data_IF_655326290463
#
_entry.id   IF_655326290463
#
_cell.length_a   1.000
_cell.length_b   1.000
_cell.length_c   1.000
_cell.angle_alpha   90.00
_cell.angle_beta   90.00
_cell.angle_gamma   90.00
#
_symmetry.space_group_name_H-M   'P 1'
#
loop_
_entity.id
_entity.type
_entity.pdbx_description
1 polymer ?
#
# COMPACT_ATOMS: atom_id res chain seq x y z
N UNK A 1 23.97 -27.16 2.84
CA UNK A 1 24.56 -25.54 3.63
C UNK A 1 23.97 -24.60 3.77
N UNK A 2 23.15 -24.64 5.00
CA UNK A 2 23.02 -22.67 5.70
C UNK A 2 23.73 -22.41 5.59
N UNK A 3 24.56 -21.26 5.02
CA UNK A 3 25.33 -20.41 5.53
C UNK A 3 24.19 -19.19 6.97
N UNK A 4 24.97 -19.70 7.82
CA UNK A 4 25.03 -19.15 9.58
C UNK A 4 24.55 -17.50 9.19
N UNK A 5 23.78 -16.94 8.79
CA UNK A 5 23.21 -15.43 9.03
C UNK A 5 24.17 -14.83 9.86
N UNK A 6 25.13 -13.85 9.76
CA UNK A 6 25.49 -13.40 10.91
C UNK A 6 24.64 -12.17 11.11
N UNK A 7 24.19 -12.32 11.98
CA UNK A 7 22.66 -11.08 12.28
C UNK A 7 23.60 -10.22 12.64
N UNK A 8 24.63 -9.88 13.20
CA UNK A 8 25.34 -9.00 13.54
C UNK A 8 25.82 -7.87 12.45
N UNK A 9 26.16 -8.83 11.26
CA UNK A 9 26.78 -8.16 9.91
C UNK A 9 25.82 -7.24 9.54
N UNK A 10 24.13 -8.63 9.36
CA UNK A 10 23.34 -7.28 9.10
C UNK A 10 22.44 -6.66 9.40
N UNK A 11 22.51 -6.54 11.04
CA UNK A 11 21.96 -5.14 11.40
C UNK A 11 22.89 -4.05 11.20
N UNK A 12 24.00 -4.16 10.96
CA UNK A 12 24.81 -3.27 10.90
C UNK A 12 24.74 -3.01 9.27
N UNK A 13 24.80 -3.21 8.52
CA UNK A 13 24.07 -3.43 7.08
C UNK A 13 22.79 -2.34 6.81
N UNK A 14 22.02 -3.30 7.48
CA UNK A 14 20.09 -2.58 7.96
C UNK A 14 20.61 -0.80 8.40
N UNK A 15 20.99 -0.59 9.28
CA UNK A 15 21.28 0.61 10.17
C UNK A 15 22.12 1.72 9.30
N UNK A 16 23.17 1.22 8.76
CA UNK A 16 23.49 2.30 7.57
C UNK A 16 22.44 2.40 6.38
N UNK A 17 21.94 1.32 5.22
CA UNK A 17 20.87 1.43 4.27
C UNK A 17 19.69 1.82 5.09
N UNK A 18 19.21 1.76 6.10
CA UNK A 18 17.66 2.10 6.62
C UNK A 18 17.94 3.92 7.24
N UNK A 19 19.42 4.46 6.97
CA UNK A 19 19.27 6.02 7.73
C UNK A 19 18.67 7.14 6.42
N UNK A 20 18.21 6.98 5.13
CA UNK A 20 17.53 7.57 4.49
C UNK A 20 16.17 7.99 5.06
N UNK A 21 15.49 6.84 5.68
CA UNK A 21 14.12 6.35 5.62
C UNK A 21 13.86 7.43 7.01
N UNK A 22 14.23 7.89 8.20
CA UNK A 22 14.37 8.77 8.88
C UNK A 22 14.71 10.30 8.28
N UNK A 23 15.21 10.81 7.57
CA UNK A 23 15.30 11.60 6.58
C UNK A 23 13.81 11.93 5.75
N UNK A 24 13.25 10.59 5.40
CA UNK A 24 12.06 10.75 4.56
C UNK A 24 11.25 10.98 5.64
N UNK A 25 11.12 10.07 6.46
CA UNK A 25 9.93 10.94 7.43
C UNK A 25 9.75 11.89 8.04
N UNK A 26 11.21 12.82 8.23
CA UNK A 26 11.45 14.19 8.72
C UNK A 26 10.84 14.61 7.67
N UNK A 27 11.06 14.74 6.23
CA UNK A 27 10.69 15.56 5.27
C UNK A 27 8.84 15.30 4.91
N UNK A 28 8.62 14.21 5.12
CA UNK A 28 7.23 13.91 5.30
C UNK A 28 6.54 14.55 6.03
N UNK A 29 6.68 14.86 7.40
CA UNK A 29 6.14 15.35 8.69
C UNK A 29 6.64 16.91 8.62
N UNK A 30 6.97 17.06 7.75
CA UNK A 30 7.38 18.97 7.61
C UNK A 30 6.45 19.62 6.66
N UNK A 31 5.71 18.59 6.09
CA UNK A 31 4.40 19.00 5.12
C UNK A 31 3.33 18.57 5.38
N UNK A 32 2.89 17.40 6.41
CA UNK A 32 2.19 16.68 6.45
C UNK A 32 1.92 16.77 8.15
N UNK A 33 0.58 17.17 8.77
CA UNK A 33 0.69 17.54 10.06
C UNK A 33 -0.56 15.62 10.38
N UNK A 34 0.20 14.97 11.49
CA UNK A 34 -0.25 14.02 11.90
C UNK A 34 -0.46 13.09 10.74
N UNK A 35 -1.01 11.92 10.91
CA UNK A 35 -1.16 11.01 9.88
C UNK A 35 0.15 10.03 9.65
N UNK A 36 0.36 9.49 10.77
CA UNK A 36 1.91 8.95 11.18
C UNK A 36 1.86 7.45 10.49
N UNK A 37 0.57 6.86 10.76
CA UNK A 37 0.11 5.35 10.29
C UNK A 37 -0.17 5.44 8.48
N UNK A 38 -0.49 6.49 7.83
CA UNK A 38 -0.51 6.92 6.68
C UNK A 38 1.38 7.10 6.24
N UNK A 39 2.15 7.70 6.91
CA UNK A 39 3.04 7.58 6.07
C UNK A 39 4.07 6.64 6.56
N UNK A 40 4.09 5.56 7.45
CA UNK A 40 5.03 4.89 7.61
C UNK A 40 4.42 3.50 6.92
N UNK A 41 2.80 3.04 6.33
CA UNK A 41 2.26 2.41 5.32
C UNK A 41 2.81 2.59 3.94
N UNK A 42 3.07 3.78 3.58
CA UNK A 42 3.92 4.04 2.63
C UNK A 42 5.06 4.02 2.00
N UNK A 43 5.82 4.07 3.52
CA UNK A 43 6.97 3.73 3.42
C UNK A 43 7.05 1.58 3.19
N UNK A 44 6.34 1.48 4.12
CA UNK A 44 6.14 -0.12 3.98
C UNK A 44 5.90 -0.42 2.95
N UNK A 45 4.77 -0.02 2.34
CA UNK A 45 4.02 -0.22 0.60
C UNK A 45 5.44 -0.20 -0.15
N UNK A 46 6.27 0.71 -0.09
CA UNK A 46 7.59 1.41 -0.97
C UNK A 46 8.62 0.13 -0.79
N UNK A 47 9.62 -0.29 0.39
CA UNK A 47 9.79 -1.05 0.27
C UNK A 47 9.09 -2.89 -0.29
N UNK A 48 8.71 -3.07 0.40
CA UNK A 48 8.15 -4.23 0.15
C UNK A 48 7.60 -4.59 -1.60
N UNK A 49 8.01 -3.54 -2.58
CA UNK A 49 7.44 -3.25 -3.48
C UNK A 49 5.86 -3.87 -4.02
N UNK A 50 5.20 -3.42 -3.07
CA UNK A 50 3.82 -3.32 -2.80
C UNK A 50 2.76 -1.96 -3.46
N UNK A 51 1.58 -2.53 -3.53
CA UNK A 51 0.66 -0.80 -3.92
C UNK A 51 -0.31 -1.12 -2.49
N UNK A 52 -1.06 0.28 -2.26
CA UNK A 52 -1.36 0.55 -1.24
C UNK A 52 -2.88 0.95 -1.49
N UNK A 53 -3.96 0.66 -0.91
CA UNK A 53 -5.32 1.14 -1.46
C UNK A 53 -5.84 1.96 -0.09
N UNK A 54 -6.42 3.32 0.15
CA UNK A 54 -6.65 4.16 1.34
C UNK A 54 -8.20 4.55 1.54
N UNK A 55 -8.53 4.02 2.29
CA UNK A 55 -10.36 4.62 2.73
C UNK A 55 -9.71 5.13 3.56
N UNK A 56 -10.98 6.54 3.43
CA UNK A 56 -11.22 8.07 4.31
C UNK A 56 -11.73 9.02 3.63
N UNK A 57 -12.26 9.70 3.72
CA UNK A 57 -13.13 11.00 3.71
C UNK A 57 -12.17 12.15 2.47
N UNK A 58 -12.46 12.70 1.94
CA UNK A 58 -12.22 13.71 1.46
C UNK A 58 -11.14 14.51 2.84
N UNK A 59 -10.01 15.30 1.64
CA UNK A 59 -9.44 16.26 2.71
C UNK A 59 -8.27 16.16 3.52
N UNK A 60 -8.30 14.54 3.92
CA UNK A 60 -6.96 14.00 4.74
C UNK A 60 -6.02 14.05 4.79
N UNK A 61 -5.16 15.19 3.40
CA UNK A 61 -4.10 15.22 3.03
C UNK A 61 -3.48 13.55 1.96
N UNK A 62 -4.29 12.92 1.26
CA UNK A 62 -3.64 12.05 0.75
C UNK A 62 -3.05 12.41 -0.42
N UNK A 63 -3.64 12.94 -1.07
CA UNK A 63 -2.95 13.43 -2.33
C UNK A 63 -1.34 14.18 -1.62
N UNK A 64 -1.45 14.99 -1.06
CA UNK A 64 -0.05 15.73 -0.27
C UNK A 64 0.74 14.72 0.06
N UNK A 65 0.14 13.52 0.58
CA UNK A 65 1.45 12.60 0.78
C UNK A 65 2.64 11.86 -0.02
N UNK A 66 1.61 11.26 -0.97
CA UNK A 66 2.01 10.65 -2.36
C UNK A 66 3.05 11.55 -2.76
N UNK A 67 2.62 12.89 -3.17
CA UNK A 67 3.14 14.02 -3.73
C UNK A 67 4.61 14.23 -2.87
N UNK A 68 4.27 14.48 -1.93
CA UNK A 68 5.64 14.83 -1.04
C UNK A 68 6.35 13.98 -0.95
N UNK A 69 6.20 12.25 -1.03
CA UNK A 69 7.32 11.09 -0.93
C UNK A 69 7.78 11.51 -2.36
N UNK A 70 7.08 11.33 -3.94
CA UNK A 70 7.74 11.23 -5.02
C UNK A 70 8.88 12.82 -4.35
N UNK A 71 8.28 13.89 -4.39
CA UNK A 71 9.42 15.04 -4.23
C UNK A 71 10.89 14.55 -3.17
N UNK A 72 10.67 14.25 -2.35
CA UNK A 72 11.96 13.66 -1.52
C UNK A 72 12.20 12.39 -1.85
N UNK A 73 12.20 11.52 -2.65
CA UNK A 73 12.90 10.57 -3.65
C UNK A 73 13.25 11.58 -4.98
N UNK A 74 13.39 12.29 -5.53
CA UNK A 74 13.41 12.84 -6.75
C UNK A 74 12.56 11.77 -8.31
N UNK A 75 11.48 11.64 -8.11
CA UNK A 75 10.39 10.82 -8.71
C UNK A 75 9.52 11.16 -9.36
N UNK A 76 9.09 10.47 -10.27
CA UNK A 76 7.82 11.33 -10.98
C UNK A 76 6.62 10.93 -10.59
N UNK A 77 5.35 11.60 -10.39
CA UNK A 77 4.97 11.60 -10.07
C UNK A 77 3.26 11.66 -10.77
N UNK A 78 2.48 10.95 -10.69
CA UNK A 78 1.08 11.23 -11.68
C UNK A 78 0.22 10.91 -10.59
N UNK A 79 -1.09 11.65 -10.93
CA UNK A 79 -2.42 11.58 -10.74
C UNK A 79 -3.63 11.27 -11.76
N UNK A 80 -4.34 10.53 -11.12
CA UNK A 80 -5.37 9.96 -12.00
C UNK A 80 -6.93 9.84 -11.42
N UNK A 81 -7.64 11.29 -11.75
CA UNK A 81 -8.81 11.08 -11.27
C UNK A 81 -9.69 10.32 -11.86
N UNK A 82 -10.24 8.94 -11.10
CA UNK A 82 -11.17 8.01 -11.37
C UNK A 82 -12.91 8.64 -12.11
N UNK A 83 -13.31 8.30 -13.00
CA UNK A 83 -14.60 9.30 -13.36
C UNK A 83 -15.23 7.95 -14.05
N UNK A 84 -16.85 8.08 -14.21
CA UNK A 84 -17.27 7.43 -15.06
C UNK A 84 -17.53 6.88 -16.67
N UNK A 85 -16.81 8.46 -17.29
CA UNK A 85 -16.39 8.25 -18.35
C UNK A 85 -15.15 8.04 -18.76
N UNK A 86 -13.90 7.99 -17.88
CA UNK A 86 -13.13 6.93 -17.85
C UNK A 86 -12.56 6.02 -18.52
N UNK A 87 -11.94 5.85 -19.29
CA UNK A 87 -11.59 4.47 -20.58
C UNK A 87 -10.26 4.25 -19.87
N UNK A 88 -9.78 2.79 -20.05
CA UNK A 88 -8.51 2.22 -20.15
C UNK A 88 -7.34 2.73 -20.81
N UNK A 89 -7.65 3.30 -22.17
CA UNK A 89 -6.58 4.25 -22.83
C UNK A 89 -6.43 5.44 -22.22
N UNK A 90 -6.88 6.29 -20.98
CA UNK A 90 -6.85 7.52 -20.67
C UNK A 90 -5.69 6.96 -19.34
N UNK A 91 -5.75 5.74 -18.78
CA UNK A 91 -4.66 5.43 -17.52
C UNK A 91 -3.36 4.92 -18.28
N UNK A 92 -3.54 3.89 -19.19
CA UNK A 92 -2.51 3.44 -19.63
C UNK A 92 -1.99 3.92 -21.01
N UNK A 93 -2.77 4.47 -21.69
CA UNK A 93 -1.94 5.21 -22.49
C UNK A 93 -2.81 4.93 -24.40
N UNK A 94 -2.22 5.26 -25.59
CA UNK A 94 -3.28 4.69 -26.76
C UNK A 94 -2.10 4.96 -28.15
N UNK A 95 -2.69 4.38 -28.86
CA UNK A 95 -1.92 4.85 -30.27
C UNK A 95 -2.64 5.97 -30.86
N UNK A 96 -1.98 6.96 -31.55
CA UNK A 96 -2.55 8.64 -32.15
C UNK A 96 -1.56 8.48 -33.56
N UNK A 97 -2.28 8.28 -34.16
CA UNK A 97 -1.84 8.58 -35.85
C UNK A 97 -1.97 9.84 -35.68
N UNK A 98 -0.70 10.19 -36.55
CA UNK A 98 0.10 11.10 -37.31
C UNK A 98 -0.14 11.52 -38.22
N UNK A 99 -0.93 12.48 -39.20
CA UNK A 99 -1.15 12.67 -40.18
C UNK A 99 0.26 12.99 -41.12
N UNK A 100 0.90 13.28 -40.07
CA UNK A 100 2.54 14.67 -40.39
C UNK A 100 3.83 13.85 -41.18
N UNK A 101 3.41 12.17 -40.27
CA UNK A 101 4.40 11.43 -40.33
C UNK A 101 3.73 9.89 -41.15
N UNK A 102 2.21 9.97 -41.42
CA UNK A 102 1.12 8.69 -41.90
C UNK A 102 1.96 7.74 -41.54
N UNK A 103 1.95 7.95 -39.86
CA UNK A 103 2.20 6.35 -39.06
C UNK A 103 1.67 6.62 -37.40
N UNK A 104 1.29 5.95 -36.77
CA UNK A 104 1.04 5.59 -35.93
C UNK A 104 1.96 5.98 -34.49
N UNK A 105 2.25 6.70 -33.43
CA UNK A 105 2.89 6.76 -32.32
C UNK A 105 2.09 6.41 -30.94
N UNK A 106 2.87 6.06 -30.32
CA UNK A 106 2.46 5.66 -28.89
C UNK A 106 2.54 6.62 -28.23
N UNK A 107 1.24 7.42 -27.75
CA UNK A 107 1.21 7.90 -26.18
C UNK A 107 1.11 7.48 -24.74
N UNK A 108 2.22 7.41 -24.05
CA UNK A 108 1.95 6.77 -22.84
C UNK A 108 1.03 7.40 -21.87
N UNK A 109 0.53 6.78 -21.37
CA UNK A 109 -0.99 7.28 -20.27
C UNK A 109 0.10 7.71 -19.03
N UNK A 110 -0.58 8.43 -18.15
CA UNK A 110 -0.21 8.69 -16.44
C UNK A 110 0.54 7.45 -15.71
N UNK A 111 -0.31 6.51 -16.13
CA UNK A 111 0.16 5.15 -15.17
C UNK A 111 2.24 5.18 -15.44
N UNK A 112 2.92 5.54 -16.25
CA UNK A 112 3.97 5.39 -16.52
C UNK A 112 5.01 6.69 -15.75
N UNK A 113 4.26 6.48 -14.77
CA UNK A 113 5.44 7.59 -13.43
C UNK A 113 5.25 6.44 -12.56
N UNK A 114 6.63 6.64 -11.87
CA UNK A 114 7.10 6.25 -10.21
C UNK A 114 6.20 5.89 -9.38
N UNK A 115 5.53 7.13 -9.08
CA UNK A 115 4.31 7.03 -8.12
C UNK A 115 2.88 7.86 -8.95
N UNK A 116 1.70 6.98 -8.45
CA UNK A 116 0.79 7.16 -8.96
C UNK A 116 -0.34 7.00 -7.65
N UNK A 117 -0.94 8.25 -8.10
CA UNK A 117 -2.59 8.26 -7.44
C UNK A 117 -3.79 8.05 -8.11
N UNK A 118 -4.22 6.94 -7.93
CA UNK A 118 -5.19 6.52 -8.43
C UNK A 118 -6.58 7.27 -7.11
N UNK A 119 -7.17 8.08 -7.82
CA UNK A 119 -8.11 8.83 -6.37
C UNK A 119 -9.27 8.70 -7.14
N UNK A 120 -9.66 8.21 -6.02
CA UNK A 120 -11.49 7.90 -6.24
C UNK A 120 -11.38 6.41 -7.07
N UNK A 121 -10.98 5.72 -6.58
CA UNK A 121 -10.58 4.65 -7.62
C UNK A 121 -12.48 3.73 -8.18
N UNK A 122 -12.83 3.74 -7.12
CA UNK A 122 -14.25 3.34 -7.37
C UNK A 122 -15.28 3.62 -7.89
N UNK A 123 -15.02 4.84 -8.52
CA UNK A 123 -16.14 5.83 -9.48
C UNK A 123 -15.83 5.32 -10.95
N UNK A 124 -14.74 4.73 -11.40
CA UNK A 124 -14.32 4.42 -12.81
C UNK A 124 -15.56 2.89 -13.13
N UNK A 125 -15.20 2.43 -13.78
CA UNK A 125 -15.56 1.04 -14.82
C UNK A 125 -14.98 0.02 -14.04
N UNK A 126 -15.08 -1.30 -14.40
CA UNK A 126 -14.60 -2.13 -13.98
C UNK A 126 -13.50 -2.17 -15.18
N UNK A 127 -13.83 -2.13 -16.58
CA UNK A 127 -12.28 -2.11 -17.41
C UNK A 127 -11.83 -1.29 -16.94
N UNK A 128 -11.26 0.01 -16.16
CA UNK A 128 -10.89 0.74 -16.19
C UNK A 128 -9.91 0.86 -14.82
N UNK A 129 -10.41 0.19 -13.90
CA UNK A 129 -9.83 -0.70 -12.84
C UNK A 129 -9.10 -1.44 -13.07
N UNK A 130 -9.32 -2.76 -14.17
CA UNK A 130 -8.75 -3.69 -14.19
C UNK A 130 -7.52 -3.43 -15.59
N UNK A 131 -7.73 -2.65 -15.67
CA UNK A 131 -6.29 -1.91 -16.51
C UNK A 131 -5.35 -1.39 -15.68
N UNK A 132 -6.07 -0.73 -14.40
CA UNK A 132 -4.56 0.02 -13.71
C UNK A 132 -4.12 -1.55 -12.80
N UNK A 133 -5.44 -2.51 -12.39
CA UNK A 133 -4.89 -3.49 -11.56
C UNK A 133 -3.86 -4.86 -12.07
N UNK A 134 -3.82 -4.52 -13.76
CA UNK A 134 -2.93 -5.25 -14.55
C UNK A 134 -1.51 -4.58 -14.70
N UNK A 135 -1.60 -3.19 -14.14
CA UNK A 135 -0.45 -2.79 -14.53
C UNK A 135 0.27 -2.59 -13.43
N UNK A 136 -0.35 -2.66 -12.67
CA UNK A 136 0.35 -2.92 -11.18
C UNK A 136 0.60 -4.32 -10.81
N UNK A 137 0.25 -5.46 -11.12
CA UNK A 137 0.36 -6.53 -11.09
C UNK A 137 2.00 -7.39 -12.14
N UNK A 138 1.59 -6.65 -13.44
CA UNK A 138 2.38 -7.23 -14.33
C UNK A 138 3.96 -6.20 -14.40
N UNK A 139 4.00 -4.67 -13.88
CA UNK A 139 4.65 -4.11 -13.73
C UNK A 139 4.79 -3.27 -15.15
N UNK A 140 4.10 -3.72 -16.27
CA UNK A 140 4.25 -3.29 -17.71
C UNK A 140 2.99 -3.28 -17.94
N UNK A 141 2.94 -2.62 -19.64
CA UNK A 141 2.00 -2.41 -20.34
C UNK A 141 1.76 -2.28 -21.65
N UNK A 142 0.75 -2.95 -22.40
CA UNK A 142 1.01 -2.97 -23.74
C UNK A 142 0.03 -2.24 -24.37
N UNK A 143 0.43 -1.48 -25.34
CA UNK A 143 -0.03 -0.32 -26.30
C UNK A 143 -0.16 -1.15 -28.12
N UNK A 144 -1.28 -1.62 -28.37
CA UNK A 144 -0.98 -1.83 -29.37
C UNK A 144 -0.51 -3.53 -29.66
N UNK A 145 0.94 -3.54 -30.02
CA UNK A 145 1.72 -4.43 -30.56
C UNK A 145 2.83 -4.52 -29.85
N UNK A 146 3.51 -3.82 -28.63
CA UNK A 146 4.42 -3.26 -27.82
C UNK A 146 4.00 -2.91 -26.71
N UNK A 147 4.88 -3.84 -25.66
CA UNK A 147 4.89 -3.89 -24.64
C UNK A 147 6.02 -3.09 -23.87
N UNK A 148 5.18 -1.95 -23.15
CA UNK A 148 6.43 -1.56 -22.14
C UNK A 148 6.75 -1.37 -20.73
N UNK A 149 7.75 -1.47 -20.35
CA UNK A 149 8.28 -1.86 -18.59
C UNK A 149 7.33 -0.42 -17.87
N UNK A 150 7.05 -0.64 -17.39
CA UNK A 150 6.75 0.57 -15.87
C UNK A 150 8.01 1.21 -15.44
N UNK A 151 8.17 2.07 -14.49
CA UNK A 151 9.27 2.66 -13.96
C UNK A 151 9.42 1.95 -12.51
N UNK A 152 11.04 1.99 -12.14
CA UNK A 152 10.98 1.14 -11.20
C UNK A 152 11.69 2.31 -10.21
N UNK A 153 11.57 2.23 -8.92
CA UNK A 153 10.05 1.41 -8.36
C UNK A 153 8.98 2.42 -8.38
N UNK A 154 7.72 1.18 -8.79
CA UNK A 154 6.78 1.96 -9.23
C UNK A 154 5.36 1.75 -8.30
N UNK A 155 5.02 2.74 -7.35
CA UNK A 155 3.94 2.57 -6.38
C UNK A 155 2.52 3.19 -6.54
N UNK A 156 1.47 2.49 -6.52
CA UNK A 156 0.17 3.25 -6.70
C UNK A 156 -0.80 3.09 -5.13
N UNK A 157 -0.75 4.43 -5.03
CA UNK A 157 -1.73 4.55 -3.75
C UNK A 157 -2.91 4.99 -4.83
N UNK A 158 -4.13 3.84 -4.10
CA UNK A 158 -5.52 4.16 -4.72
C UNK A 158 -6.23 4.98 -3.58
N UNK A 159 -7.35 5.53 -3.80
CA UNK A 159 -8.06 6.09 -2.70
C UNK A 159 -9.38 5.40 -2.75
N UNK A 160 -9.93 5.23 -1.69
CA UNK A 160 -11.92 4.96 -1.97
C UNK A 160 -12.51 5.78 -0.67
N UNK A 161 -13.81 6.35 -1.56
CA UNK A 161 -14.52 7.11 -0.23
C UNK A 161 -15.30 6.26 0.41
N UNK A 162 -15.05 5.97 1.33
CA UNK A 162 -16.82 4.97 2.00
C UNK A 162 -17.71 5.90 2.09
N UNK A 163 -18.05 7.04 2.34
CA UNK A 163 -19.38 7.46 2.30
C UNK A 163 -19.73 7.50 0.95
N UNK A 164 -19.59 8.00 -0.13
CA UNK A 164 -20.25 8.11 -1.20
C UNK A 164 -20.40 6.79 -1.96
N UNK A 165 -21.85 5.98 -2.28
CA UNK A 165 -22.17 5.00 -2.87
C UNK A 165 -23.17 5.19 -3.97
N UNK A 166 -23.33 6.23 -4.25
CA UNK A 166 -24.15 6.66 -5.50
C UNK A 166 -22.83 6.48 -6.45
N UNK A 167 -23.10 5.99 -7.69
CA UNK A 167 -22.31 6.15 -8.94
C UNK A 167 -20.91 5.51 -8.58
N UNK A 168 -21.12 4.40 -7.68
CA UNK A 168 -19.70 3.58 -7.45
C UNK A 168 -19.54 2.85 -7.62
N UNK A 169 -18.45 1.65 -8.52
CA UNK A 169 -18.42 0.70 -9.01
C UNK A 169 -17.52 -0.19 -7.72
N UNK A 170 -17.87 -1.24 -6.97
CA UNK A 170 -17.32 -1.38 -6.07
C UNK A 170 -16.15 -2.60 -6.80
N UNK A 171 -14.89 -2.42 -6.18
CA UNK A 171 -13.80 -3.57 -6.73
C UNK A 171 -14.28 -4.60 -6.07
N UNK A 172 -14.22 -6.03 -7.02
CA UNK A 172 -14.07 -7.41 -6.34
C UNK A 172 -13.34 -7.67 -5.68
N UNK A 173 -13.53 -8.62 -4.54
CA UNK A 173 -12.39 -8.51 -3.35
C UNK A 173 -11.10 -9.65 -3.93
N UNK A 174 -11.34 -10.46 -5.39
CA UNK A 174 -10.52 -10.44 -6.08
C UNK A 174 -8.98 -9.34 -6.53
N UNK A 175 -9.70 -8.07 -6.68
CA UNK A 175 -9.41 -6.75 -7.51
C UNK A 175 -8.21 -6.16 -5.89
N UNK A 176 -9.21 -5.91 -4.76
CA UNK A 176 -8.63 -5.57 -3.98
C UNK A 176 -7.72 -6.26 -3.24
N UNK A 177 -7.89 -7.51 -3.13
CA UNK A 177 -6.61 -8.75 -2.80
C UNK A 177 -5.23 -8.25 -3.26
N UNK A 178 -5.12 -7.56 -4.59
CA UNK A 178 -3.82 -6.91 -5.15
C UNK A 178 -2.77 -6.15 -4.54
N UNK A 179 -3.86 -4.89 -3.30
CA UNK A 179 -3.37 -4.25 -2.68
C UNK A 179 -2.39 -4.44 -1.52
N UNK A 180 -1.56 -4.93 -1.25
CA UNK A 180 -0.48 -4.92 -0.18
C UNK A 180 -1.24 -4.76 0.92
N UNK A 181 -1.52 -3.78 0.86
CA UNK A 181 -1.92 -2.76 2.38
C UNK A 181 -3.41 -2.07 2.17
N UNK A 182 -4.88 -2.23 2.68
CA UNK A 182 -5.75 -1.55 2.40
C UNK A 182 -5.79 -0.57 4.33
N UNK A 183 -5.32 1.19 4.07
CA UNK A 183 -5.14 1.85 5.48
C UNK A 183 -6.64 2.61 5.48
N UNK A 184 -6.84 2.31 6.60
CA UNK A 184 -8.16 3.31 6.81
C UNK A 184 -7.51 4.82 7.72
N UNK A 185 -8.03 5.61 6.90
CA UNK A 185 -7.27 7.21 7.10
C UNK A 185 -8.37 7.76 8.24
N UNK A 186 -8.47 8.34 9.44
CA UNK A 186 -8.99 8.61 10.21
C UNK A 186 -9.20 10.85 10.65
N UNK A 187 -9.59 11.00 10.89
CA UNK A 187 -9.80 12.45 11.11
C UNK A 187 -8.46 12.47 11.96
N UNK A 188 -8.12 13.89 11.69
CA UNK A 188 -6.67 14.80 12.80
C UNK A 188 -7.54 14.62 14.25
N UNK A 189 -6.52 14.98 15.01
CA UNK A 189 -6.77 15.21 16.46
C UNK A 189 -6.80 16.72 16.83
N UNK A 190 -7.99 16.87 17.35
CA UNK A 190 -8.22 18.82 17.67
C UNK A 190 -6.71 19.49 17.69
N UNK A 191 -5.64 18.61 18.40
CA UNK A 191 -4.60 19.61 17.82
C UNK A 191 -3.33 20.03 16.66
N UNK A 192 -4.03 18.14 16.23
CA UNK A 192 -3.04 18.48 14.15
C UNK A 192 -4.10 19.28 13.90
N UNK A 193 -5.62 19.44 14.24
CA UNK A 193 -6.46 20.59 13.19
C UNK A 193 -5.97 21.49 13.60
N UNK A 194 -5.76 22.51 14.68
CA UNK A 194 -5.09 23.75 14.90
C UNK A 194 -4.05 23.96 14.40
N UNK A 195 -3.03 22.90 14.21
CA UNK A 195 -1.97 23.07 13.48
C UNK A 195 -2.08 23.59 11.88
N UNK A 196 -2.35 22.36 11.44
CA UNK A 196 -3.57 22.49 9.81
C UNK A 196 -3.71 23.93 10.08
N UNK A 197 -4.62 24.63 10.82
CA UNK A 197 -5.25 26.05 10.33
C UNK A 197 -3.70 26.89 10.31
N UNK A 198 -2.97 26.45 11.35
CA UNK A 198 -2.57 27.86 11.51
C UNK A 198 -1.07 27.75 10.42
N UNK A 199 -0.85 26.41 9.84
CA UNK A 199 0.14 26.27 8.96
C UNK A 199 -0.49 26.79 7.22
N UNK A 200 -1.92 26.48 6.98
CA UNK A 200 -2.25 27.00 5.80
C UNK A 200 -2.88 28.94 6.12
N UNK A 201 -3.36 28.89 7.32
CA UNK A 201 -3.17 30.48 7.28
C UNK A 201 -2.14 31.33 7.22
N UNK A 202 -0.73 30.91 7.24
CA UNK A 202 0.64 31.46 7.01
C UNK A 202 0.96 31.46 5.29
N UNK A 203 0.28 30.41 4.57
CA UNK A 203 0.13 30.82 3.00
C UNK A 203 1.70 30.70 2.67
N UNK A 204 2.35 29.95 3.29
CA UNK A 204 3.82 29.36 3.04
C UNK A 204 4.19 28.42 1.95
N UNK A 205 3.36 27.86 1.24
CA UNK A 205 4.24 26.48 0.51
C UNK A 205 5.30 25.81 0.87
N UNK A 206 4.76 24.77 1.54
CA UNK A 206 6.28 24.25 2.18
C UNK A 206 6.95 23.07 1.50
N UNK A 207 8.02 23.75 0.57
CA UNK A 207 9.27 23.01 -0.46
C UNK A 207 9.65 22.32 0.41
N UNK A 208 9.96 20.40 0.00
CA UNK A 208 10.62 19.79 0.21
C UNK A 208 11.92 19.63 -0.94
N UNK A 209 12.64 19.08 -0.34
CA UNK A 209 14.11 18.83 -1.06
C UNK A 209 14.24 17.15 -1.50
N UNK A 210 15.22 16.98 -2.12
CA UNK A 210 15.02 15.14 -2.20
C UNK A 210 16.21 14.57 -1.17
N UNK A 211 15.55 13.63 -0.42
CA UNK A 211 16.79 13.57 0.44
C UNK A 211 17.20 12.16 0.14
N UNK A 212 16.81 11.36 -0.87
CA UNK A 212 17.26 9.37 -1.00
C UNK A 212 16.53 10.02 -2.75
N UNK A 213 17.28 8.99 -3.40
CA UNK A 213 16.98 8.25 -4.90
C UNK A 213 16.27 7.07 -5.26
N UNK A 214 15.38 6.91 -6.06
CA UNK A 214 14.95 5.97 -6.93
C UNK A 214 15.56 4.95 -6.76
N UNK A 215 17.04 4.91 -7.09
CA UNK A 215 18.50 3.80 -7.10
C UNK A 215 18.30 3.53 -5.70
N UNK A 216 18.35 4.31 -4.65
CA UNK A 216 18.93 4.07 -3.16
C UNK A 216 17.14 3.57 -2.56
N UNK A 217 16.09 3.63 -3.19
CA UNK A 217 15.38 2.37 -2.33
C UNK A 217 15.20 1.20 -2.83
N UNK A 218 15.62 1.03 -4.25
CA UNK A 218 15.49 -0.27 -4.92
C UNK A 218 16.68 -0.93 -4.05
N UNK A 219 17.94 -0.81 -3.95
CA UNK A 219 19.08 -1.09 -3.16
C UNK A 219 18.38 -1.30 -1.73
N UNK A 220 17.86 -0.86 -1.15
CA UNK A 220 16.92 -0.77 0.21
C UNK A 220 16.22 -2.18 0.38
N UNK A 221 15.38 -2.31 -0.60
CA UNK A 221 14.13 -3.33 -1.03
C UNK A 221 15.06 -4.35 -0.98
N UNK A 222 16.23 -4.45 -2.01
CA UNK A 222 17.26 -5.94 -1.64
C UNK A 222 17.44 -6.28 -0.36
N UNK A 223 17.68 -5.41 0.25
CA UNK A 223 18.30 -5.23 1.64
C UNK A 223 17.20 -5.77 2.87
N UNK A 224 15.76 -5.10 2.17
CA UNK A 224 14.67 -5.96 3.06
C UNK A 224 14.47 -7.12 2.50
N UNK A 225 14.87 -8.02 2.05
CA UNK A 225 14.34 -8.69 1.18
C UNK A 225 15.62 -10.07 1.80
N UNK A 226 16.70 -9.54 2.45
CA UNK A 226 17.86 -10.31 3.56
C UNK A 226 16.88 -10.72 4.70
N UNK A 227 16.33 -9.43 5.63
CA UNK A 227 15.77 -9.45 6.76
C UNK A 227 15.30 -11.13 7.26
N UNK A 228 15.52 -11.64 8.05
CA UNK A 228 15.86 -12.84 8.53
C UNK A 228 14.33 -13.43 9.00
N UNK A 229 13.59 -13.87 8.84
CA UNK A 229 12.69 -14.38 9.41
C UNK A 229 12.89 -15.72 10.37
N UNK A 230 12.57 -16.25 11.46
CA UNK A 230 12.90 -17.53 12.32
C UNK A 230 11.46 -18.33 11.11
N UNK A 231 11.14 -19.86 11.81
CA UNK A 231 10.89 -20.43 11.31
C UNK A 231 9.69 -20.52 12.02
N UNK A 232 9.55 -19.99 13.40
CA UNK A 232 7.91 -19.20 14.49
C UNK A 232 7.49 -18.60 13.63
N UNK A 233 8.84 -17.45 13.50
CA UNK A 233 7.56 -16.33 12.47
C UNK A 233 6.90 -16.50 11.29
N UNK A 234 7.83 -17.47 10.52
CA UNK A 234 6.71 -18.34 9.62
C UNK A 234 5.88 -18.81 10.20
N UNK A 235 6.06 -19.75 11.21
CA UNK A 235 4.64 -20.51 11.09
C UNK A 235 3.41 -19.21 12.21
N UNK A 236 3.83 -18.52 12.67
CA UNK A 236 2.98 -17.43 13.13
C UNK A 236 1.79 -16.76 12.14
N UNK A 237 3.13 -16.40 11.56
CA UNK A 237 1.86 -15.68 9.52
C UNK A 237 0.95 -16.75 9.88
N UNK A 238 1.41 -18.10 9.60
CA UNK A 238 0.80 -19.05 8.97
C UNK A 238 -0.58 -18.91 9.27
N UNK A 239 -0.44 -19.09 10.61
CA UNK A 239 -1.52 -19.87 12.03
C UNK A 239 -2.35 -18.48 11.78
N UNK A 240 -1.96 -17.34 12.01
CA UNK A 240 -2.80 -15.72 11.77
C UNK A 240 -3.66 -16.21 10.60
N UNK A 241 -3.33 -16.58 9.60
CA UNK A 241 -4.36 -16.55 8.02
C UNK A 241 -4.70 -18.13 8.16
N UNK A 242 -4.40 -18.89 8.93
CA UNK A 242 -5.44 -20.00 8.95
C UNK A 242 -6.43 -19.83 9.66
N UNK A 243 -6.23 -19.30 10.75
CA UNK A 243 -7.32 -18.52 11.98
C UNK A 243 -8.18 -17.98 10.86
N UNK A 244 -7.95 -16.90 10.27
CA UNK A 244 -9.44 -16.59 9.45
C UNK A 244 -9.70 -17.32 8.43
N UNK A 245 -9.80 -18.87 8.22
CA UNK A 245 -9.68 -19.95 7.15
C UNK A 245 -11.15 -20.54 8.40
N UNK A 246 -10.36 -21.32 9.51
CA UNK A 246 -10.49 -22.42 10.06
C UNK A 246 -10.50 -21.59 11.71
N UNK A 247 -11.61 -20.81 11.86
CA UNK A 247 -11.48 -19.58 13.52
C UNK A 247 -11.89 -21.09 15.04
N UNK A 248 -12.76 -22.17 14.43
CA UNK A 248 -12.96 -23.24 15.28
C UNK A 248 -11.09 -24.22 15.67
N UNK A 249 -10.26 -24.12 14.53
CA UNK A 249 -9.30 -24.63 14.98
C UNK A 249 -8.38 -23.75 15.71
N UNK A 250 -8.76 -22.83 16.30
CA UNK A 250 -7.83 -22.06 16.76
C UNK A 250 -9.06 -21.46 18.16
N UNK A 251 -9.94 -22.30 18.79
CA UNK A 251 -10.70 -21.74 19.73
C UNK A 251 -11.15 -20.55 19.70
N UNK A 252 -11.52 -20.11 18.52
CA UNK A 252 -12.22 -18.91 17.62
C UNK A 252 -13.94 -19.31 17.15
N UNK A 253 -14.29 -20.52 17.62
CA UNK A 253 -15.81 -21.21 16.91
C UNK A 253 -16.96 -19.88 17.36
N UNK A 254 -16.63 -18.80 17.49
CA UNK A 254 -17.80 -17.73 17.55
C UNK A 254 -17.22 -16.93 16.11
N UNK A 255 -16.29 -16.85 15.60
CA UNK A 255 -15.87 -16.40 14.35
C UNK A 255 -16.62 -17.27 13.07
N UNK A 256 -16.91 -18.53 13.35
CA UNK A 256 -17.21 -19.43 12.50
C UNK A 256 -18.08 -18.72 11.43
N UNK A 257 -19.18 -18.58 11.92
CA UNK A 257 -20.35 -17.88 11.31
C UNK A 257 -20.38 -16.68 10.82
N UNK A 258 -19.12 -15.76 11.21
CA UNK A 258 -19.08 -14.26 11.05
C UNK A 258 -17.75 -14.20 9.63
N UNK A 259 -17.57 -15.09 9.67
CA UNK A 259 -16.74 -15.21 8.19
C UNK A 259 -16.88 -16.30 7.73
N UNK A 260 -16.97 -15.46 5.83
CA UNK A 260 -17.75 -15.83 4.56
C UNK A 260 -16.45 -16.86 3.68
N UNK A 261 -15.17 -15.66 3.86
CA UNK A 261 -13.67 -16.52 3.70
C UNK A 261 -13.02 -15.58 4.35
N UNK A 262 -11.70 -16.14 4.80
CA UNK A 262 -10.22 -15.86 5.18
C UNK A 262 -9.37 -15.33 4.13
N UNK A 263 -7.92 -15.27 4.90
CA UNK A 263 -7.02 -14.42 4.03
C UNK A 263 -6.64 -15.31 3.21
N UNK A 264 -6.17 -15.27 1.64
CA UNK A 264 -5.55 -16.40 0.61
C UNK A 264 -4.17 -16.63 0.82
N UNK A 265 -3.63 -17.37 0.36
CA UNK A 265 -1.84 -17.27 0.16
C UNK A 265 -1.05 -15.78 0.37
N UNK A 266 -1.62 -15.32 -0.62
CA UNK A 266 -1.20 -13.51 -0.70
C UNK A 266 -1.25 -13.35 0.92
N UNK A 267 -2.68 -13.01 1.27
CA UNK A 267 -2.07 -12.43 2.72
C UNK A 267 -1.04 -12.90 3.53
N UNK A 268 -0.36 -14.23 3.70
CA UNK A 268 0.73 -14.74 4.53
C UNK A 268 2.14 -14.15 3.62
N UNK A 269 1.70 -14.03 2.28
CA UNK A 269 3.13 -13.91 1.82
C UNK A 269 3.18 -12.28 2.04
N UNK A 270 1.79 -11.08 2.17
CA UNK A 270 2.00 -10.01 2.43
C UNK A 270 2.33 -9.49 3.40
N UNK A 271 2.05 -10.27 4.95
CA UNK A 271 2.11 -10.49 5.78
C UNK A 271 3.95 -10.70 6.27
N UNK A 272 4.32 -11.66 5.62
CA UNK A 272 5.47 -11.38 5.60
C UNK A 272 6.86 -10.64 5.22
N UNK A 273 6.57 -9.72 4.46
CA UNK A 273 6.91 -8.98 3.08
C UNK A 273 6.88 -7.96 3.84
N UNK A 274 5.47 -7.62 4.57
CA UNK A 274 5.81 -6.31 4.94
C UNK A 274 6.03 -6.01 6.62
N UNK A 275 5.75 -7.50 6.97
CA UNK A 275 7.02 -7.30 8.87
C UNK A 275 8.37 -7.26 8.08
N UNK A 276 9.08 -7.59 7.57
CA UNK A 276 9.97 -7.68 6.87
C UNK A 276 10.75 -5.45 6.68
N UNK A 277 9.85 -4.98 5.99
CA UNK A 277 10.02 -3.48 6.09
C UNK A 277 9.70 -2.94 6.74
N UNK A 278 8.80 -3.41 7.43
CA UNK A 278 8.44 -2.92 9.28
C UNK A 278 9.81 -2.97 10.03
N UNK A 279 10.58 -4.09 10.01
CA UNK A 279 11.67 -4.49 10.96
C UNK A 279 12.72 -4.05 10.22
N UNK A 280 12.82 -3.58 8.91
CA UNK A 280 13.80 -2.72 8.40
C UNK A 280 13.88 -1.21 9.29
N UNK A 281 12.84 -0.87 8.59
CA UNK A 281 12.19 0.82 9.15
C UNK A 281 12.38 1.00 10.59
N UNK A 282 12.38 0.12 11.42
CA UNK A 282 12.76 0.12 12.83
C UNK A 282 14.26 -0.54 13.46
N UNK A 283 14.90 -0.48 12.09
CA UNK A 283 16.34 -0.71 12.12
C UNK A 283 16.78 -2.46 12.65
N UNK A 284 16.04 -3.16 11.82
CA UNK A 284 16.69 -4.74 12.68
C UNK A 284 16.71 -5.58 11.77
N UNK A 285 17.70 -6.52 11.72
CA UNK A 285 17.91 -7.53 10.98
C UNK A 285 17.00 -8.72 11.13
N UNK A 286 16.30 -8.84 11.46
CA UNK A 286 14.79 -9.90 12.03
C UNK A 286 13.85 -9.62 12.40
N UNK A 287 12.32 -9.84 11.68
CA UNK A 287 11.42 -10.00 12.36
C UNK A 287 10.88 -10.59 13.74
N UNK A 288 10.24 -9.62 14.49
CA UNK A 288 9.43 -10.35 15.72
C UNK A 288 7.81 -10.70 15.34
N UNK A 289 7.23 -10.88 16.44
CA UNK A 289 6.11 -10.91 16.35
C UNK A 289 5.45 -9.44 16.60
N UNK A 290 5.54 -8.34 17.05
CA UNK A 290 5.58 -7.35 17.12
C UNK A 290 4.89 -6.57 15.73
N UNK A 291 6.47 -6.57 14.58
CA UNK A 291 6.19 -6.25 13.30
C UNK A 291 5.35 -6.87 12.60
N UNK A 292 4.35 -8.21 12.94
CA UNK A 292 3.51 -8.83 12.32
C UNK A 292 1.90 -8.54 12.74
N UNK A 293 2.37 -8.32 13.77
CA UNK A 293 1.02 -7.50 14.61
C UNK A 293 0.79 -5.80 14.18
N UNK A 294 1.81 -5.68 14.14
CA UNK A 294 1.81 -3.91 13.45
C UNK A 294 1.02 -3.74 12.26
N UNK A 295 1.45 -4.62 11.24
CA UNK A 295 0.72 -4.65 9.84
C UNK A 295 -0.19 -5.76 9.97
N UNK A 296 -1.08 -6.54 10.03
CA UNK A 296 -1.93 -7.01 10.27
C UNK A 296 -2.49 -6.64 9.91
N UNK A 297 -3.46 -5.26 10.34
CA UNK A 297 -4.88 -4.77 10.47
C UNK A 297 -4.91 -4.42 8.86
N UNK A 298 -3.90 -3.34 8.22
CA UNK A 298 -3.55 -3.23 7.37
C UNK A 298 -3.57 -4.44 6.13
N UNK A 299 -2.96 -5.84 6.40
CA UNK A 299 -3.07 -6.56 5.32
C UNK A 299 -3.89 -7.49 5.08
N UNK A 300 -5.08 -7.56 6.87
CA UNK A 300 -5.97 -8.63 6.41
C UNK A 300 -7.18 -8.48 6.57
N UNK A 301 -7.37 -6.77 6.64
CA UNK A 301 -9.24 -5.89 6.65
C UNK A 301 -9.86 -6.14 5.48
N UNK A 302 -8.96 -6.55 4.19
CA UNK A 302 -9.34 -6.47 2.97
C UNK A 302 -9.69 -7.78 2.22
N UNK A 303 -8.91 -8.54 3.13
CA UNK A 303 -8.89 -10.28 3.06
C UNK A 303 -9.61 -10.88 3.74
N UNK A 304 -10.75 -10.62 4.55
CA UNK A 304 -11.00 -11.47 5.26
C UNK A 304 -12.41 -10.89 4.63
N UNK A 305 -13.70 -11.83 4.26
CA UNK A 305 -15.13 -11.09 4.23
C UNK A 305 -15.99 -11.95 5.57
N UNK A 306 -17.12 -10.66 5.50
CA UNK A 306 -17.69 -10.88 6.71
C UNK A 306 -19.18 -11.31 6.31
N UNK A 307 -19.77 -12.16 6.51
CA UNK A 307 -21.22 -12.60 6.77
C UNK A 307 -22.08 -11.23 6.83
N UNK A 308 -23.37 -11.88 6.53
CA UNK A 308 -24.65 -10.75 6.82
C UNK A 308 -24.78 -10.84 8.17
N UNK A 309 -24.99 -11.95 8.88
CA UNK A 309 -24.72 -11.80 10.17
C UNK A 309 -23.53 -11.13 11.10
N UNK A 310 -22.39 -11.14 10.53
CA UNK A 310 -21.25 -10.19 11.31
C UNK A 310 -22.01 -8.78 10.88
N UNK A 311 -22.06 -8.51 9.64
CA UNK A 311 -22.77 -6.93 8.98
C UNK A 311 -24.07 -6.61 10.13
N UNK A 312 -25.29 -7.60 10.59
CA UNK A 312 -25.88 -7.35 11.25
C UNK A 312 -25.79 -6.75 12.43
N UNK A 313 -25.14 -7.35 12.86
CA UNK A 313 -24.10 -7.52 14.64
C UNK A 313 -23.52 -6.06 14.57
N UNK A 314 -22.98 -5.55 13.73
CA UNK A 314 -22.39 -4.09 13.63
C UNK A 314 -20.92 -4.81 13.74
N UNK A 315 -20.42 -6.06 13.28
CA UNK A 315 -18.81 -6.43 13.86
C UNK A 315 -18.14 -6.03 12.62
N UNK A 316 -17.07 -5.24 12.99
CA UNK A 316 -15.75 -5.23 11.52
C UNK A 316 -15.13 -5.88 11.69
N UNK A 317 -14.15 -6.01 10.19
CA UNK A 317 -13.49 -6.92 9.71
C UNK A 317 -12.03 -6.80 11.12
N UNK A 318 -11.79 -5.59 11.34
CA UNK A 318 -10.80 -5.08 12.57
C UNK A 318 -10.85 -5.74 13.40
N UNK A 319 -12.27 -6.58 14.27
CA UNK A 319 -12.69 -6.70 15.25
C UNK A 319 -12.18 -8.50 15.15
N UNK A 320 -12.85 -8.79 13.94
CA UNK A 320 -12.12 -10.39 13.43
C UNK A 320 -10.50 -10.42 13.75
N UNK A 321 -9.81 -9.27 13.23
CA UNK A 321 -8.28 -9.24 12.78
C UNK A 321 -7.46 -9.22 14.58
N UNK A 322 -8.18 -8.61 15.16
CA UNK A 322 -8.06 -8.44 16.57
C UNK A 322 -8.34 -9.46 17.73
N UNK A 323 -9.53 -10.02 17.37
CA UNK A 323 -9.23 -11.47 17.84
C UNK A 323 -8.54 -12.51 16.93
N UNK A 324 -8.20 -12.73 16.24
CA UNK A 324 -7.57 -13.61 15.69
C UNK A 324 -6.24 -13.55 15.90
N UNK A 325 -5.18 -11.95 16.40
CA UNK A 325 -3.81 -11.99 16.59
C UNK A 325 -3.91 -11.94 18.26
N UNK A 326 -4.92 -11.92 19.01
CA UNK A 326 -5.00 -11.64 20.53
C UNK A 326 -4.71 -13.24 20.38
N UNK A 327 -5.26 -13.88 19.81
CA UNK A 327 -5.66 -15.55 20.44
C UNK A 327 -4.35 -16.52 19.84
N UNK A 328 -3.89 -16.17 18.55
CA UNK A 328 -2.62 -17.01 17.93
C UNK A 328 -1.35 -16.43 18.63
N UNK A 329 -0.89 -17.06 19.27
CA UNK A 329 0.71 -16.75 19.84
C UNK A 329 2.10 -17.58 18.99
#
# INVERSE_FOLDING_TARGET
MSESIDIRQLNARIEQQSSFVTNLVTGMNQVIVGQKHLIESLLISLLSDGHILLEGVPGLAKTLAIKTLSQLIDADYSRIQFTPDLLPADVVGTLIYSQKDENFHVKKGPVFANFVLADEINRAPAKVQSALLEAMQEHQVTIGEQTFKLPNPFLVMATQNPIEQEGTYQLPEAQVDRFMLKVVIGYPTLEEEKLIIRENLRGEEKKVLPVTTAAEILKAREVVEEVYIDEKIEQYIADIVFASRYPEKYGLGELKDMITFGGSPRASISLAKAARAYAFIKRRGYVVPEDVRAVAHDVLRHRIGLSYEAEASNITSEEIVSKIINKVE
#
